data_IF_175598002393
#
_entry.id   IF_175598002393
#
_cell.length_a   1.000
_cell.length_b   1.000
_cell.length_c   1.000
_cell.angle_alpha   90.00
_cell.angle_beta   90.00
_cell.angle_gamma   90.00
#
_symmetry.space_group_name_H-M   'P 1'
#
loop_
_entity.id
_entity.type
_entity.pdbx_description
1 polymer ?
#
# COMPACT_ATOMS: atom_id res chain seq x y z
N UNK A 1 -7.67 -40.31 -44.81
CA UNK A 1 -6.85 -40.42 -44.05
C UNK A 1 -8.39 -40.40 -42.58
N UNK A 2 -8.44 -41.20 -41.44
CA UNK A 2 -9.41 -41.06 -40.84
C UNK A 2 -8.32 -40.70 -39.44
N UNK A 3 -8.24 -39.88 -39.04
CA UNK A 3 -6.97 -39.19 -37.85
C UNK A 3 -7.31 -39.64 -36.12
N UNK A 4 -7.09 -40.87 -36.06
CA UNK A 4 -8.08 -40.93 -34.46
C UNK A 4 -7.08 -40.03 -33.32
N UNK A 5 -8.62 -39.64 -32.58
CA UNK A 5 -8.88 -38.30 -31.82
C UNK A 5 -7.41 -38.99 -30.59
N UNK A 6 -7.05 -40.28 -30.58
CA UNK A 6 -5.93 -40.35 -29.39
C UNK A 6 -4.85 -39.69 -29.98
N UNK A 7 -4.55 -39.95 -31.61
CA UNK A 7 -3.07 -39.41 -31.84
C UNK A 7 -3.36 -38.28 -32.51
N UNK A 8 -4.45 -37.23 -32.73
CA UNK A 8 -4.34 -36.15 -32.97
C UNK A 8 -3.96 -35.63 -31.38
N UNK A 9 -4.34 -36.14 -30.26
CA UNK A 9 -3.89 -35.60 -28.55
C UNK A 9 -2.26 -35.74 -28.27
N UNK A 10 -1.75 -36.74 -29.06
CA UNK A 10 -0.16 -37.32 -28.55
C UNK A 10 0.12 -36.14 -29.75
N UNK A 11 -0.08 -36.12 -30.81
CA UNK A 11 0.92 -35.29 -31.31
C UNK A 11 0.85 -33.78 -30.86
N UNK A 12 0.03 -33.08 -30.86
CA UNK A 12 -0.55 -31.94 -30.50
C UNK A 12 0.73 -31.89 -29.19
N UNK A 13 0.65 -32.81 -28.08
CA UNK A 13 1.03 -32.40 -26.67
C UNK A 13 2.64 -32.69 -27.32
N UNK A 14 3.05 -33.64 -28.30
CA UNK A 14 4.89 -33.46 -28.59
C UNK A 14 4.86 -32.22 -29.40
N UNK A 15 4.07 -31.97 -30.30
CA UNK A 15 4.56 -30.25 -30.85
C UNK A 15 4.36 -29.87 -29.88
N UNK A 16 3.77 -29.33 -28.72
CA UNK A 16 3.92 -28.30 -27.89
C UNK A 16 5.16 -28.40 -26.93
N UNK A 17 5.60 -29.67 -26.69
CA UNK A 17 6.68 -29.89 -26.04
C UNK A 17 7.96 -29.60 -26.48
N UNK A 18 8.04 -29.65 -28.26
CA UNK A 18 9.22 -29.36 -28.70
C UNK A 18 8.97 -27.47 -28.97
N UNK A 19 8.24 -27.02 -28.71
CA UNK A 19 7.91 -25.48 -28.72
C UNK A 19 8.81 -25.15 -27.86
N UNK A 20 7.90 -25.92 -26.39
CA UNK A 20 8.49 -25.27 -24.93
C UNK A 20 10.34 -25.42 -24.88
N UNK A 21 10.27 -26.63 -24.80
CA UNK A 21 12.08 -26.90 -25.27
C UNK A 21 12.95 -25.81 -26.34
N UNK A 22 12.04 -25.41 -27.58
CA UNK A 22 13.15 -24.52 -28.33
C UNK A 22 12.94 -23.24 -27.71
N UNK A 23 12.07 -22.20 -27.02
CA UNK A 23 11.77 -21.67 -26.38
C UNK A 23 12.59 -21.19 -25.28
N UNK A 24 12.88 -22.49 -24.46
CA UNK A 24 13.65 -22.72 -23.39
C UNK A 24 15.35 -22.33 -23.51
N UNK A 25 15.54 -23.07 -24.63
CA UNK A 25 17.15 -22.81 -25.10
C UNK A 25 17.12 -21.20 -25.35
N UNK A 26 16.06 -20.92 -26.55
CA UNK A 26 16.54 -19.34 -26.45
C UNK A 26 17.08 -18.52 -25.36
N UNK A 27 15.65 -18.45 -24.31
CA UNK A 27 15.57 -18.16 -22.84
C UNK A 27 17.32 -17.71 -22.08
N UNK A 28 17.80 -18.95 -22.35
CA UNK A 28 18.84 -19.11 -21.67
C UNK A 28 20.39 -18.43 -22.25
N UNK A 29 20.29 -17.99 -23.50
CA UNK A 29 20.86 -16.99 -24.38
C UNK A 29 20.81 -15.40 -23.90
N UNK A 30 20.00 -14.74 -23.35
CA UNK A 30 19.43 -13.61 -22.82
C UNK A 30 20.67 -14.09 -21.27
N UNK A 31 22.19 -13.98 -21.73
CA UNK A 31 23.00 -13.51 -20.71
C UNK A 31 22.23 -12.47 -19.75
N UNK A 32 22.77 -12.89 -18.12
CA UNK A 32 22.54 -11.77 -17.28
C UNK A 32 23.20 -10.80 -17.57
N UNK A 33 22.40 -9.62 -18.25
CA UNK A 33 22.93 -8.15 -18.04
C UNK A 33 22.08 -7.59 -17.02
N UNK A 34 22.00 -8.27 -15.77
CA UNK A 34 21.61 -6.90 -14.77
C UNK A 34 22.61 -5.23 -15.45
N UNK A 35 21.04 -4.50 -15.66
CA UNK A 35 21.51 -3.16 -16.10
C UNK A 35 22.70 -2.31 -15.13
N UNK A 36 23.39 -2.39 -15.94
CA UNK A 36 24.66 -1.47 -14.96
C UNK A 36 24.42 -0.09 -14.37
N UNK A 37 23.13 -0.12 -13.37
CA UNK A 37 22.77 1.00 -12.95
C UNK A 37 23.48 1.27 -11.81
N UNK A 38 24.38 2.64 -11.49
CA UNK A 38 24.99 3.15 -10.49
C UNK A 38 25.33 2.26 -9.39
N UNK A 39 26.26 1.95 -8.64
CA UNK A 39 25.84 1.77 -7.73
C UNK A 39 25.33 2.12 -6.35
N UNK A 40 24.14 1.89 -5.71
CA UNK A 40 23.45 2.97 -4.96
C UNK A 40 23.78 3.30 -3.49
N UNK A 41 25.18 2.75 -3.46
CA UNK A 41 26.39 3.10 -2.51
C UNK A 41 26.11 4.79 -1.87
N UNK A 42 26.07 5.74 -2.73
CA UNK A 42 25.62 6.95 -2.92
C UNK A 42 24.46 7.65 -2.34
N UNK A 43 23.51 6.58 -2.66
CA UNK A 43 22.06 7.02 -2.23
C UNK A 43 21.83 7.25 -0.55
N UNK A 44 22.14 8.35 0.15
CA UNK A 44 21.67 8.51 1.32
C UNK A 44 20.43 8.86 1.06
N UNK A 45 19.07 8.00 1.82
CA UNK A 45 18.23 8.29 2.28
C UNK A 45 18.01 8.98 3.10
N UNK A 46 17.51 10.87 3.03
CA UNK A 46 17.53 12.01 3.64
C UNK A 46 15.98 11.55 4.39
N UNK A 47 15.99 11.76 5.71
CA UNK A 47 14.81 11.50 6.50
C UNK A 47 14.15 12.17 6.31
N UNK A 48 13.04 12.21 5.57
CA UNK A 48 11.84 12.59 5.35
C UNK A 48 11.08 13.27 6.33
N UNK A 49 11.26 14.55 5.84
CA UNK A 49 10.51 15.66 6.81
C UNK A 49 8.93 15.52 7.77
N UNK A 50 9.38 15.96 8.66
CA UNK A 50 8.43 15.72 9.61
C UNK A 50 6.79 16.06 9.63
N UNK A 51 6.21 14.76 8.66
CA UNK A 51 5.14 14.89 8.17
C UNK A 51 3.93 13.33 8.44
N UNK A 52 3.05 13.73 8.93
CA UNK A 52 1.87 13.23 8.67
C UNK A 52 0.65 12.77 7.80
N UNK A 53 0.11 11.68 7.43
CA UNK A 53 -1.03 11.39 6.75
C UNK A 53 -2.63 11.93 7.51
N UNK A 54 -3.27 12.91 7.25
CA UNK A 54 -4.15 13.37 7.38
C UNK A 54 -5.41 13.07 6.44
N UNK A 55 -6.74 12.29 6.95
CA UNK A 55 -8.12 12.21 6.26
C UNK A 55 -8.58 13.25 5.83
N UNK A 56 -9.14 13.40 4.78
CA UNK A 56 -10.37 14.22 4.43
C UNK A 56 -11.36 13.25 4.14
N UNK A 57 -12.37 12.91 5.16
CA UNK A 57 -13.69 12.27 4.86
C UNK A 57 -14.61 12.35 4.14
N UNK A 58 -14.60 13.43 3.95
CA UNK A 58 -16.14 14.21 3.09
C UNK A 58 -16.07 13.21 1.63
N UNK A 59 -14.82 13.40 0.72
CA UNK A 59 -14.82 12.49 -0.70
C UNK A 59 -14.58 11.84 -0.84
N UNK A 60 -13.85 10.63 0.88
CA UNK A 60 -13.52 9.41 0.86
C UNK A 60 -14.17 8.18 0.41
N UNK A 61 -14.10 7.75 -0.75
CA UNK A 61 -14.87 6.34 -1.41
C UNK A 61 -14.74 5.12 -0.24
N UNK A 62 -13.97 5.18 0.36
CA UNK A 62 -13.86 4.03 1.93
C UNK A 62 -15.38 4.11 2.58
N UNK A 63 -16.11 5.65 2.80
CA UNK A 63 -17.47 5.48 3.33
C UNK A 63 -18.68 4.70 2.81
N UNK A 64 -18.31 4.51 1.65
CA UNK A 64 -19.42 4.29 0.56
C UNK A 64 -19.52 2.96 -0.28
N UNK A 65 -18.46 2.97 -0.46
CA UNK A 65 -17.82 1.95 -1.84
C UNK A 65 -16.52 0.78 -1.32
N UNK A 66 -16.29 1.46 0.02
CA UNK A 66 -15.36 0.54 0.24
C UNK A 66 -14.04 -0.16 -0.48
N UNK A 67 -13.26 1.44 -0.60
CA UNK A 67 -12.17 1.77 -1.41
C UNK A 67 -10.84 1.49 0.14
N UNK A 68 -10.10 0.69 -0.69
CA UNK A 68 -8.91 0.33 0.36
C UNK A 68 -7.74 0.42 -0.03
N UNK A 69 -7.57 1.39 -1.26
CA UNK A 69 -6.04 1.45 -1.95
C UNK A 69 -4.95 2.34 -0.72
N UNK A 70 -5.51 2.92 0.07
CA UNK A 70 -4.48 4.08 0.88
C UNK A 70 -3.84 2.74 2.35
N UNK A 71 -5.27 1.79 2.47
CA UNK A 71 -5.02 0.50 4.00
C UNK A 71 -3.85 -0.36 2.95
N UNK A 72 -4.18 -0.77 1.90
CA UNK A 72 -3.31 -1.73 1.57
C UNK A 72 -1.67 -1.22 1.41
N UNK A 73 -1.43 -0.23 1.24
CA UNK A 73 0.01 0.22 0.55
C UNK A 73 0.73 0.47 2.17
N UNK A 74 -0.20 0.91 3.65
CA UNK A 74 0.66 1.43 4.49
C UNK A 74 0.99 0.11 5.46
N UNK A 75 2.43 0.10 5.01
CA UNK A 75 3.20 -0.58 5.47
C UNK A 75 3.45 -0.38 7.05
N UNK A 76 3.23 0.43 7.62
CA UNK A 76 3.29 0.87 9.07
C UNK A 76 1.94 0.72 9.57
N UNK A 77 0.96 0.37 8.84
CA UNK A 77 -0.13 -0.15 9.27
C UNK A 77 -1.02 0.96 10.04
N UNK A 78 -0.68 2.48 9.91
CA UNK A 78 -0.96 3.90 10.82
C UNK A 78 -2.46 3.79 10.06
N UNK A 79 -2.87 3.00 9.03
CA UNK A 79 -4.33 3.41 8.46
C UNK A 79 -5.00 2.31 8.58
N UNK A 80 -6.82 2.34 9.27
CA UNK A 80 -7.40 1.43 9.40
C UNK A 80 -8.55 2.01 8.62
N UNK A 81 -9.65 1.29 7.80
CA UNK A 81 -10.67 1.84 7.86
C UNK A 81 -12.12 1.53 8.41
N UNK A 82 -12.93 2.59 8.39
CA UNK A 82 -14.11 2.53 9.30
C UNK A 82 -15.13 2.70 8.81
N UNK A 83 -16.04 1.65 8.05
CA UNK A 83 -17.45 1.63 7.01
C UNK A 83 -18.57 2.88 7.67
N UNK A 84 -18.89 3.33 6.26
CA UNK A 84 -19.64 4.96 6.56
C UNK A 84 -18.97 6.57 7.66
N UNK A 85 -17.87 5.90 7.34
CA UNK A 85 -17.04 6.91 8.05
C UNK A 85 -15.59 6.92 7.23
N UNK A 86 -15.34 6.61 6.47
CA UNK A 86 -14.12 6.44 5.88
C UNK A 86 -12.72 6.09 6.44
N UNK A 87 -11.79 6.48 6.60
CA UNK A 87 -10.31 6.08 6.73
C UNK A 87 -10.07 7.03 8.45
N UNK A 88 -9.07 6.42 9.03
CA UNK A 88 -8.78 6.65 10.41
C UNK A 88 -6.84 6.68 10.38
N UNK A 89 -6.25 7.73 10.80
CA UNK A 89 -4.96 7.56 10.81
C UNK A 89 -4.58 7.16 11.98
N UNK A 90 -3.35 6.43 12.78
CA UNK A 90 -2.42 6.54 14.05
C UNK A 90 -1.24 7.67 13.84
N UNK A 91 -1.57 8.75 13.86
CA UNK A 91 -0.16 9.60 13.91
C UNK A 91 1.57 8.85 14.01
N UNK A 92 1.11 7.96 15.50
CA UNK A 92 1.81 7.91 15.93
C UNK A 92 2.85 6.67 15.07
N UNK A 93 2.13 5.58 14.18
CA UNK A 93 2.60 4.83 13.37
C UNK A 93 2.78 5.21 12.06
N UNK A 94 2.41 6.30 11.65
CA UNK A 94 2.60 6.73 10.15
C UNK A 94 4.08 7.73 10.04
N UNK A 95 4.80 6.83 9.50
CA UNK A 95 6.50 7.07 8.94
C UNK A 95 6.66 8.56 8.22
N UNK A 96 5.51 8.59 7.81
CA UNK A 96 5.44 9.82 6.76
C UNK A 96 6.32 9.52 5.21
N UNK A 97 5.59 8.52 4.71
CA UNK A 97 6.59 8.02 3.58
C UNK A 97 5.37 8.68 2.30
N UNK A 98 4.06 8.94 2.86
CA UNK A 98 3.37 9.33 1.29
C UNK A 98 2.72 8.64 0.56
N UNK A 99 3.04 7.27 0.59
CA UNK A 99 2.53 6.35 -0.49
C UNK A 99 0.50 6.35 -0.01
N UNK A 100 0.05 6.70 0.88
CA UNK A 100 -1.25 6.73 0.79
C UNK A 100 -2.22 7.92 -0.15
N UNK A 101 -1.01 9.10 -0.27
CA UNK A 101 -1.61 10.10 -0.76
C UNK A 101 -1.25 10.25 -1.92
N UNK A 102 -0.33 9.62 -2.82
CA UNK A 102 -0.31 9.18 -3.86
C UNK A 102 -1.13 8.33 -4.46
N UNK A 103 -1.54 7.46 -4.14
CA UNK A 103 -2.20 5.93 -4.80
C UNK A 103 -3.99 6.39 -4.31
N UNK A 104 -4.42 7.28 -3.86
CA UNK A 104 -5.77 7.54 -3.54
C UNK A 104 -6.04 8.06 -4.80
N UNK A 105 -7.38 7.53 -5.43
CA UNK A 105 -8.08 7.93 -6.63
C UNK A 105 -8.85 8.98 -7.12
N UNK A 106 -9.29 9.58 -5.65
CA UNK A 106 -10.37 10.72 -5.59
C UNK A 106 -9.32 12.23 -5.86
N UNK A 107 -9.81 13.03 -6.50
CA UNK A 107 -9.51 14.04 -6.74
C UNK A 107 -10.89 15.37 -6.29
N UNK A 108 -10.74 16.03 -5.17
CA UNK A 108 -9.30 16.54 -4.42
C UNK A 108 -9.06 14.67 -3.99
N UNK A 109 -7.77 14.63 -2.84
CA UNK A 109 -7.59 13.55 -2.52
C UNK A 109 -7.75 13.15 -1.21
N UNK A 110 -8.25 12.34 -0.78
CA UNK A 110 -9.03 11.90 0.22
C UNK A 110 -8.30 11.97 2.08
N UNK A 111 -6.79 11.52 1.41
CA UNK A 111 -6.07 12.02 2.33
C UNK A 111 -4.63 12.39 1.74
N UNK A 112 -3.99 13.36 2.89
CA UNK A 112 -2.82 14.46 1.96
C UNK A 112 -2.07 14.28 3.20
N UNK A 113 -0.45 14.20 3.27
CA UNK A 113 0.07 14.49 4.01
C UNK A 113 0.92 16.04 4.48
N UNK A 114 0.58 16.15 5.72
CA UNK A 114 0.89 17.09 6.48
C UNK A 114 2.01 17.53 7.67
N UNK A 115 2.61 18.72 7.81
CA UNK A 115 3.62 18.92 8.78
C UNK A 115 3.05 18.44 10.08
N UNK A 116 3.89 17.38 10.81
CA UNK A 116 3.08 17.32 12.08
C UNK A 116 2.86 18.83 13.04
N UNK A 117 3.92 19.76 12.91
CA UNK A 117 3.69 21.23 13.82
C UNK A 117 2.72 21.63 13.47
N UNK A 118 2.00 21.45 12.70
CA UNK A 118 0.32 22.22 11.93
C UNK A 118 -0.66 20.98 12.38
N UNK A 119 -0.17 19.70 13.05
CA UNK A 119 -1.43 18.96 13.45
C UNK A 119 -1.78 18.62 14.72
N UNK A 120 -1.08 19.42 15.51
CA UNK A 120 -1.33 19.46 17.34
C UNK A 120 -2.02 20.53 17.68
N UNK A 121 -2.23 21.47 16.53
CA UNK A 121 -2.85 22.49 16.49
C UNK A 121 -4.81 22.62 16.68
N UNK A 122 -5.10 21.49 16.61
CA UNK A 122 -6.56 20.95 16.36
C UNK A 122 -6.85 20.26 17.24
N UNK A 123 -6.25 19.26 18.21
CA UNK A 123 -7.05 18.42 19.09
C UNK A 123 -6.77 18.37 20.54
N UNK A 124 -6.63 19.16 21.20
CA UNK A 124 -6.79 19.56 22.68
C UNK A 124 -8.30 19.18 22.82
N UNK A 125 -8.63 18.44 22.88
CA UNK A 125 -9.66 18.00 23.86
C UNK A 125 -8.76 17.12 25.41
N UNK A 126 -9.24 18.45 25.85
CA UNK A 126 -8.15 17.34 27.29
C UNK A 126 -9.21 16.29 27.24
N UNK A 127 -8.56 15.14 27.45
CA UNK A 127 -9.24 14.00 28.38
C UNK A 127 -9.56 14.26 29.66
N UNK A 128 -10.48 14.56 29.92
CA UNK A 128 -11.52 14.25 31.16
C UNK A 128 -10.80 13.29 31.77
N UNK A 129 -9.74 14.05 33.11
CA UNK A 129 -10.03 13.36 34.58
C UNK A 129 -11.13 12.53 34.93
N UNK A 130 -11.15 11.63 35.03
CA UNK A 130 -12.73 11.21 35.91
C UNK A 130 -12.29 11.88 37.40
N UNK A 131 -13.31 12.17 38.16
CA UNK A 131 -13.74 12.47 39.45
C UNK A 131 -12.96 11.78 40.71
N UNK A 132 -11.37 11.81 40.71
CA UNK A 132 -11.73 11.32 42.50
C UNK A 132 -12.64 11.53 43.04
N UNK A 133 -13.05 10.43 43.56
CA UNK A 133 -14.39 10.17 44.20
C UNK A 133 -13.32 10.45 45.91
N UNK A 134 -13.21 11.24 46.62
CA UNK A 134 -12.61 11.48 48.00
C UNK A 134 -12.40 10.66 48.80
N UNK A 135 -11.40 10.75 49.81
CA UNK A 135 -11.49 10.04 50.90
C UNK A 135 -12.39 10.30 51.80
N UNK A 136 -13.49 9.61 52.29
CA UNK A 136 -14.11 9.70 53.59
C UNK A 136 -13.79 9.20 54.92
N UNK A 137 -12.48 10.12 55.34
CA UNK A 137 -12.34 9.53 56.90
C UNK A 137 -13.42 10.18 57.80
N UNK A 138 -13.80 9.04 58.30
CA UNK A 138 -14.65 9.65 59.82
C UNK A 138 -14.23 8.16 60.64
#
# INVERSE_FOLDING_TARGET
MNISRKDFFKKSLLSLGEAVCSVSNALKASGDSTPDVADVADFVATPGENRVAVAQNDHCLAKNSGCFACVERCESQAIRLIPGVGVRINALLCTGCGTCEYVCPVTPKAIRMQSRINSQSMSAHPAEIPPEKGDTTC
#
